data_IF_399752268767
#
_entry.id   IF_399752268767
#
_cell.length_a   1.000
_cell.length_b   1.000
_cell.length_c   1.000
_cell.angle_alpha   90.00
_cell.angle_beta   90.00
_cell.angle_gamma   90.00
#
_symmetry.space_group_name_H-M   'P 1'
#
loop_
_entity.id
_entity.type
_entity.pdbx_description
1 polymer ?
#
# COMPACT_ATOMS: atom_id res chain seq x y z
N UNK A 1 -1.61 -0.27 -9.70
CA UNK A 1 -2.83 0.57 -10.11
C UNK A 1 -2.51 2.03 -9.29
N UNK A 2 -2.44 2.87 -10.89
CA UNK A 2 -2.58 4.41 -9.86
C UNK A 2 -3.65 5.05 -10.49
N UNK A 3 -4.23 6.55 -10.03
CA UNK A 3 -5.21 7.14 -10.56
C UNK A 3 -6.24 6.33 -11.43
N UNK A 4 -6.83 4.97 -11.09
CA UNK A 4 -7.70 4.31 -11.36
C UNK A 4 -9.45 4.81 -11.12
N UNK A 5 -9.69 5.53 -12.03
CA UNK A 5 -11.25 5.84 -11.42
C UNK A 5 -12.49 5.20 -10.85
N UNK A 6 -12.20 3.65 -11.36
CA UNK A 6 -12.78 2.38 -10.75
C UNK A 6 -12.09 1.55 -10.44
N UNK A 7 -11.70 1.92 -8.96
CA UNK A 7 -10.26 0.88 -8.71
C UNK A 7 -11.01 -0.85 -8.45
N UNK A 8 -12.40 -0.84 -7.56
CA UNK A 8 -12.87 -2.23 -7.32
C UNK A 8 -12.89 -2.65 -8.74
N UNK A 9 -13.82 -2.37 -8.96
CA UNK A 9 -13.97 -2.80 -10.44
C UNK A 9 -12.48 -3.46 -11.25
N UNK A 10 -11.55 -2.77 -11.32
CA UNK A 10 -10.56 -2.56 -11.88
C UNK A 10 -9.75 -3.91 -11.50
N UNK A 11 -9.47 -3.46 -10.07
CA UNK A 11 -8.94 -4.94 -9.35
C UNK A 11 -9.47 -6.08 -9.07
N UNK A 12 -11.10 -6.24 -9.60
CA UNK A 12 -11.45 -7.57 -9.64
C UNK A 12 -11.50 -8.59 -11.07
N UNK A 13 -11.18 -7.27 -11.92
CA UNK A 13 -11.07 -7.65 -13.26
C UNK A 13 -9.24 -8.20 -13.60
N UNK A 14 -8.61 -7.70 -12.84
CA UNK A 14 -7.27 -7.53 -12.79
C UNK A 14 -7.15 -9.62 -12.03
N UNK A 15 -7.58 -9.65 -11.08
CA UNK A 15 -7.56 -10.92 -10.35
C UNK A 15 -8.44 -11.70 -11.13
N UNK A 16 -9.84 -11.85 -11.64
CA UNK A 16 -9.90 -12.74 -13.00
C UNK A 16 -8.46 -12.62 -13.97
N UNK A 17 -8.19 -12.48 -14.23
CA UNK A 17 -6.93 -12.26 -15.30
C UNK A 17 -5.80 -12.89 -15.07
N UNK A 18 -5.99 -13.05 -13.75
CA UNK A 18 -4.67 -14.18 -12.75
C UNK A 18 -3.58 -13.54 -13.08
N UNK A 19 -3.58 -12.11 -12.26
CA UNK A 19 -2.37 -11.34 -11.82
C UNK A 19 -1.69 -12.13 -10.75
N UNK A 20 -0.49 -12.09 -10.66
CA UNK A 20 0.30 -12.57 -9.55
C UNK A 20 -0.25 -11.42 -8.39
N UNK A 21 0.06 -9.87 -8.69
CA UNK A 21 -0.18 -9.45 -7.55
C UNK A 21 -0.47 -8.48 -7.95
N UNK A 22 -1.56 -7.27 -7.69
CA UNK A 22 -2.38 -6.10 -7.79
C UNK A 22 -1.68 -5.31 -6.46
N UNK A 23 -0.88 -4.33 -7.23
CA UNK A 23 -0.60 -3.13 -6.38
C UNK A 23 -1.41 -2.06 -6.33
N UNK A 24 -1.73 -1.49 -5.22
CA UNK A 24 -2.15 -0.13 -5.53
C UNK A 24 -0.97 1.45 -4.92
N UNK A 25 -0.77 2.42 -5.42
CA UNK A 25 0.04 3.14 -5.16
C UNK A 25 -1.30 4.31 -5.82
N UNK A 26 -0.88 5.98 -4.52
CA UNK A 26 -1.42 6.69 -4.09
C UNK A 26 -0.40 7.80 -4.38
N UNK A 27 -0.42 8.69 -5.46
CA UNK A 27 0.59 9.57 -5.75
C UNK A 27 0.80 10.32 -4.93
N UNK A 28 1.65 11.66 -4.73
CA UNK A 28 1.69 12.57 -4.11
C UNK A 28 1.08 13.99 -4.59
N UNK A 29 0.34 14.14 -5.58
CA UNK A 29 -1.01 14.65 -6.09
C UNK A 29 -2.53 13.99 -5.48
N UNK A 30 -2.18 13.14 -5.63
CA UNK A 30 -3.79 12.38 -5.04
C UNK A 30 -4.30 12.81 -3.43
N UNK A 31 -2.96 12.64 -2.57
CA UNK A 31 -2.67 12.69 -1.12
C UNK A 31 -3.13 14.21 -0.92
N UNK A 32 -2.60 14.97 -1.74
CA UNK A 32 -2.99 16.35 -1.60
C UNK A 32 -4.00 16.14 -1.38
N UNK A 33 -5.15 15.89 -2.44
CA UNK A 33 -6.71 15.69 -2.68
C UNK A 33 -7.05 14.84 -1.56
N UNK A 34 -6.51 14.77 -0.77
CA UNK A 34 -6.61 13.56 0.35
C UNK A 34 -7.32 12.19 0.07
N UNK A 35 -6.74 11.67 -0.99
CA UNK A 35 -7.29 10.05 -1.43
C UNK A 35 -6.23 9.36 -0.50
N UNK A 36 -6.61 8.70 0.38
CA UNK A 36 -6.00 7.18 1.14
C UNK A 36 -5.36 6.33 0.82
N UNK A 37 -4.09 6.25 0.62
CA UNK A 37 -3.79 4.77 0.11
C UNK A 37 -3.99 3.75 1.34
N UNK A 38 -4.59 3.81 2.34
CA UNK A 38 -4.99 2.17 3.21
C UNK A 38 -6.59 2.29 2.86
N UNK A 39 -7.30 3.14 2.55
CA UNK A 39 -8.43 3.00 1.69
C UNK A 39 -8.50 2.68 0.24
N UNK A 40 -7.87 3.07 -0.40
CA UNK A 40 -7.07 2.11 -1.70
C UNK A 40 -6.79 0.82 -1.41
N UNK A 41 -6.33 0.55 -0.25
CA UNK A 41 -5.60 -0.80 0.09
C UNK A 41 -7.08 -1.24 0.66
N UNK A 42 -8.21 -1.13 1.44
CA UNK A 42 -9.02 -1.69 1.85
C UNK A 42 -10.34 -2.35 0.62
N UNK A 43 -10.15 -1.06 -0.39
CA UNK A 43 -11.12 -1.78 -1.38
C UNK A 43 -10.51 -2.40 -2.37
N UNK A 44 -9.53 -2.65 -2.48
CA UNK A 44 -8.37 -4.16 -3.15
C UNK A 44 -8.62 -5.14 -2.65
N UNK A 45 -8.25 -5.20 -1.42
CA UNK A 45 -9.06 -6.23 -0.69
C UNK A 45 -10.43 -7.18 -0.55
N UNK A 46 -10.98 -5.78 -0.32
CA UNK A 46 -12.51 -6.43 -0.71
C UNK A 46 -13.32 -6.90 -2.03
N UNK A 47 -12.11 -6.78 -2.70
CA UNK A 47 -12.84 -7.71 -3.99
C UNK A 47 -11.57 -8.78 -4.39
N UNK A 48 -10.79 -8.88 -4.56
CA UNK A 48 -9.49 -9.57 -4.48
C UNK A 48 -9.40 -11.53 -3.90
N UNK A 49 -9.48 -12.11 -4.54
CA UNK A 49 -9.78 -13.46 -4.17
C UNK A 49 -8.48 -14.42 -4.52
N UNK A 50 -8.13 -14.37 -5.52
CA UNK A 50 -6.65 -15.27 -6.08
C UNK A 50 -5.29 -14.55 -5.99
N UNK A 51 -5.51 -13.00 -6.07
CA UNK A 51 -4.15 -12.34 -6.49
C UNK A 51 -3.79 -11.65 -5.00
N UNK A 52 -2.33 -11.68 -4.75
CA UNK A 52 -1.50 -10.74 -4.06
C UNK A 52 -1.96 -9.63 -3.74
N UNK A 53 -1.92 -8.87 -2.52
CA UNK A 53 -2.01 -7.50 -2.65
C UNK A 53 -0.72 -6.53 -2.06
N UNK A 54 -0.68 -5.89 -3.11
CA UNK A 54 0.55 -4.49 -2.18
C UNK A 54 -0.03 -3.56 -2.25
N UNK A 55 0.68 -2.74 -1.42
CA UNK A 55 0.07 -1.00 -1.56
C UNK A 55 1.53 -0.19 -1.37
N UNK A 56 1.24 1.04 -1.55
CA UNK A 56 2.38 2.13 -2.28
C UNK A 56 1.77 3.38 -1.80
N UNK A 57 2.46 4.72 -1.64
CA UNK A 57 2.28 5.86 -1.60
C UNK A 57 1.96 6.45 -0.69
N UNK A 58 3.18 7.25 0.01
CA UNK A 58 3.01 8.32 0.84
C UNK A 58 2.72 7.44 2.37
N UNK A 59 3.22 6.32 1.91
CA UNK A 59 3.74 5.41 3.41
C UNK A 59 4.90 5.65 4.25
N UNK A 60 4.94 6.04 5.77
CA UNK A 60 6.14 6.58 6.56
C UNK A 60 6.32 5.93 8.02
N UNK A 61 6.80 5.60 8.57
CA UNK A 61 7.48 5.10 9.68
C UNK A 61 6.31 4.96 10.69
N UNK A 62 5.39 6.41 10.66
CA UNK A 62 4.68 7.02 11.93
C UNK A 62 2.81 6.34 11.24
N UNK A 63 2.61 5.91 9.96
CA UNK A 63 2.05 5.99 9.30
C UNK A 63 1.60 3.77 8.85
N UNK A 64 3.18 3.46 8.82
CA UNK A 64 2.90 2.01 8.35
C UNK A 64 1.95 1.05 9.29
N UNK A 65 1.78 1.04 10.67
CA UNK A 65 0.93 0.45 11.23
C UNK A 65 -0.54 0.10 11.19
N UNK A 66 -0.83 1.49 10.25
CA UNK A 66 -2.38 1.47 9.93
C UNK A 66 -2.45 0.09 8.72
N UNK A 67 -1.38 0.38 7.90
CA UNK A 67 -1.16 -0.10 6.29
C UNK A 67 -1.25 -1.41 7.18
N UNK A 68 -0.10 -1.89 8.17
CA UNK A 68 0.01 -3.56 8.58
C UNK A 68 -0.94 -4.14 8.74
N UNK A 69 -1.71 -3.39 9.90
CA UNK A 69 -3.09 -4.13 10.00
C UNK A 69 -4.12 -4.54 9.20
N UNK A 70 -3.86 -3.77 8.12
CA UNK A 70 -4.75 -4.56 6.92
C UNK A 70 -4.26 -5.64 6.33
N UNK A 71 -3.23 -5.95 6.92
CA UNK A 71 -2.61 -7.76 6.07
C UNK A 71 -2.34 -7.49 4.68
N UNK A 72 -1.75 -6.58 4.03
CA UNK A 72 -1.09 -6.97 2.63
C UNK A 72 0.05 -7.57 2.54
N UNK A 73 0.06 -8.41 1.66
CA UNK A 73 1.30 -9.13 1.47
C UNK A 73 2.47 -8.41 0.85
N UNK A 74 2.30 -7.70 0.60
CA UNK A 74 3.54 -6.66 0.56
C UNK A 74 3.09 -4.99 0.84
N UNK A 75 4.16 -4.58 1.73
CA UNK A 75 4.05 -2.92 2.11
C UNK A 75 5.59 -2.23 1.12
N UNK A 76 5.19 -1.00 0.15
CA UNK A 76 6.31 -0.77 -0.76
C UNK A 76 6.29 0.74 0.28
N UNK A 77 7.82 0.95 0.90
CA UNK A 77 8.52 2.52 1.30
C UNK A 77 8.97 3.17 0.63
N UNK A 78 8.99 4.09 -0.17
CA UNK A 78 10.00 5.23 -0.76
C UNK A 78 10.36 6.26 -0.06
N UNK A 79 9.55 7.36 -0.34
CA UNK A 79 10.01 8.55 0.30
C UNK A 79 10.47 8.74 1.92
N UNK A 80 9.18 7.93 2.56
CA UNK A 80 9.20 7.41 3.81
C UNK A 80 10.31 6.99 4.85
N UNK A 81 11.24 6.13 3.54
CA UNK A 81 13.03 6.15 3.84
C UNK A 81 13.79 6.96 3.49
N UNK A 82 13.81 7.55 1.73
CA UNK A 82 14.62 7.68 1.07
C UNK A 82 14.99 9.39 1.91
N UNK A 83 13.52 10.15 2.29
CA UNK A 83 13.88 11.12 2.19
C UNK A 83 14.14 11.68 3.73
N UNK A 84 13.91 10.82 4.82
CA UNK A 84 14.08 10.85 6.21
C UNK A 84 15.72 10.85 6.67
N UNK A 85 15.88 12.01 7.65
CA UNK A 85 16.99 12.28 7.87
C UNK A 85 17.88 10.80 8.40
N UNK A 86 17.86 10.01 8.49
CA UNK A 86 18.11 8.87 8.43
C UNK A 86 17.91 7.68 8.22
N UNK A 87 17.50 7.46 7.21
CA UNK A 87 16.96 6.09 5.81
C UNK A 87 17.14 4.92 6.56
N UNK A 88 18.07 4.53 7.22
CA UNK A 88 18.43 3.00 8.14
C UNK A 88 17.92 3.05 9.40
N UNK A 89 17.42 4.03 10.01
CA UNK A 89 16.38 4.15 10.69
C UNK A 89 15.25 3.96 10.89
N UNK A 90 15.07 4.77 10.33
CA UNK A 90 13.63 4.84 9.45
C UNK A 90 13.28 3.61 8.72
N UNK A 91 13.88 2.49 7.79
CA UNK A 91 13.68 1.15 7.49
C UNK A 91 13.71 0.36 8.21
N UNK A 92 14.51 0.80 9.52
CA UNK A 92 14.42 -0.62 10.81
C UNK A 92 13.24 -0.47 11.43
N UNK A 93 12.60 0.90 11.60
CA UNK A 93 11.30 1.10 12.17
C UNK A 93 10.26 0.64 11.27
N UNK A 94 9.91 0.69 10.51
CA UNK A 94 9.40 0.23 9.26
C UNK A 94 9.33 -1.28 9.55
N UNK A 95 10.73 -1.85 9.69
CA UNK A 95 10.76 -3.14 9.51
C UNK A 95 10.03 -3.62 11.02
N UNK A 96 10.83 -3.45 11.80
CA UNK A 96 9.62 -3.87 13.49
C UNK A 96 8.39 -3.66 13.72
N UNK A 97 7.45 -2.75 12.73
CA UNK A 97 6.15 -2.37 12.63
C UNK A 97 5.78 -3.36 11.81
N UNK A 98 6.10 -4.12 10.84
CA UNK A 98 6.04 -5.28 10.30
C UNK A 98 5.70 -6.30 10.74
N UNK A 99 6.85 -7.02 11.06
CA UNK A 99 7.30 -7.90 12.34
C UNK A 99 5.95 -8.23 13.48
N UNK A 100 6.07 -6.92 14.36
CA UNK A 100 4.74 -7.33 15.18
C UNK A 100 3.63 -7.36 14.87
N UNK A 101 3.20 -6.69 13.67
CA UNK A 101 1.52 -7.24 12.90
C UNK A 101 1.82 -8.52 12.13
N UNK A 102 2.86 -9.36 11.53
CA UNK A 102 2.73 -10.57 11.32
C UNK A 102 1.99 -11.81 11.38
#
# INVERSE_FOLDING_TARGET
>A
MIAVQNLEQRAAELDKMGANYIAVHTGYDLQAEGVSPLESLRTVKSVISNSKVAVAGGIKPDTIEEVATEKPDLIIVVGGIANADNPRAAAKQCRDIVDANS
#
